data_IF_837795067322
#
_entry.id   IF_837795067322
#
_cell.length_a   1.000
_cell.length_b   1.000
_cell.length_c   1.000
_cell.angle_alpha   90.00
_cell.angle_beta   90.00
_cell.angle_gamma   90.00
#
_symmetry.space_group_name_H-M   'P 1'
#
loop_
_entity.id
_entity.type
_entity.pdbx_description
1 polymer ?
#
# COMPACT_ATOMS: atom_id res chain seq x y z
N UNK A 1 36.88 4.77 -32.97
CA UNK A 1 35.62 4.22 -33.67
C UNK A 1 34.50 4.18 -34.21
N UNK A 2 34.75 4.24 -35.79
CA UNK A 2 33.04 5.00 -36.03
C UNK A 2 32.30 3.68 -35.59
N UNK A 3 30.62 3.79 -35.43
CA UNK A 3 29.76 2.95 -35.31
C UNK A 3 29.40 2.84 -36.47
N UNK A 4 29.43 1.61 -37.48
CA UNK A 4 28.87 1.31 -38.36
C UNK A 4 28.00 0.90 -38.38
N UNK A 5 26.79 2.04 -38.21
CA UNK A 5 25.19 1.68 -38.35
C UNK A 5 25.12 0.90 -39.77
N UNK A 6 24.65 -0.44 -39.59
CA UNK A 6 23.96 -1.14 -40.37
C UNK A 6 22.68 -0.54 -40.54
N UNK A 7 22.63 -0.54 -42.02
CA UNK A 7 21.14 0.28 -42.63
C UNK A 7 20.07 -0.52 -42.32
N UNK A 8 19.19 0.21 -41.77
CA UNK A 8 18.16 -0.70 -41.43
C UNK A 8 17.44 -1.48 -41.83
N UNK A 9 17.29 -2.67 -42.52
CA UNK A 9 17.01 -4.16 -43.42
C UNK A 9 15.64 -3.47 -44.43
N UNK A 10 15.37 -3.66 -45.12
CA UNK A 10 14.00 -2.81 -45.36
C UNK A 10 12.46 -4.00 -45.31
N UNK A 11 11.60 -3.18 -44.80
CA UNK A 11 10.67 -3.99 -44.18
C UNK A 11 9.98 -5.04 -44.62
N UNK A 12 10.25 -5.27 -46.81
CA UNK A 12 9.86 -6.69 -46.94
C UNK A 12 10.04 -7.80 -46.86
N UNK A 13 12.03 -7.30 -46.74
CA UNK A 13 12.97 -8.57 -46.55
C UNK A 13 13.24 -8.84 -44.78
N UNK A 14 12.25 -8.20 -43.81
CA UNK A 14 11.84 -8.19 -42.29
C UNK A 14 10.72 -9.56 -42.35
N UNK A 15 10.05 -9.04 -42.99
CA UNK A 15 8.55 -10.09 -43.31
C UNK A 15 9.14 -11.75 -43.82
N UNK A 16 10.25 -11.56 -44.67
CA UNK A 16 10.69 -12.66 -45.29
C UNK A 16 11.38 -13.90 -44.49
N UNK A 17 12.32 -12.62 -43.28
CA UNK A 17 12.79 -13.54 -42.58
C UNK A 17 11.99 -13.85 -40.69
N UNK A 18 10.41 -13.71 -40.99
CA UNK A 18 9.42 -13.78 -39.92
C UNK A 18 9.83 -12.69 -39.11
N UNK A 19 10.07 -11.73 -39.07
CA UNK A 19 10.50 -10.38 -38.15
C UNK A 19 9.69 -9.28 -38.07
N UNK A 20 9.10 -8.41 -37.48
CA UNK A 20 8.32 -7.99 -37.66
C UNK A 20 8.70 -6.80 -38.55
N UNK A 21 8.05 -6.22 -39.45
CA UNK A 21 7.87 -5.42 -40.58
C UNK A 21 8.04 -3.87 -39.83
N UNK A 22 7.94 -3.50 -38.95
CA UNK A 22 8.47 -1.79 -38.16
C UNK A 22 9.16 -2.44 -37.75
N UNK A 23 9.28 -3.21 -36.57
CA UNK A 23 10.53 -3.30 -35.69
C UNK A 23 11.48 -3.72 -35.81
N UNK A 24 11.13 -4.74 -36.84
CA UNK A 24 12.93 -5.78 -36.88
C UNK A 24 12.74 -6.74 -35.64
N UNK A 25 11.81 -7.25 -35.25
CA UNK A 25 11.89 -7.98 -33.91
C UNK A 25 11.24 -9.28 -33.89
N UNK A 26 11.15 -10.31 -33.54
CA UNK A 26 10.50 -11.43 -33.51
C UNK A 26 9.51 -11.56 -32.97
N UNK A 27 8.21 -11.90 -33.79
CA UNK A 27 6.80 -12.00 -33.13
C UNK A 27 6.95 -12.85 -32.04
N UNK A 28 5.83 -12.53 -30.95
CA UNK A 28 5.50 -13.19 -29.49
C UNK A 28 5.05 -14.70 -29.68
N UNK A 29 4.61 -15.03 -28.46
CA UNK A 29 3.54 -16.27 -28.63
C UNK A 29 2.43 -16.36 -29.36
N UNK A 30 1.62 -14.66 -29.48
CA UNK A 30 0.95 -13.96 -30.34
C UNK A 30 0.92 -14.24 -31.32
N UNK A 31 1.83 -14.38 -31.96
CA UNK A 31 2.20 -13.74 -33.64
C UNK A 31 2.14 -12.50 -33.45
N UNK A 32 2.15 -11.49 -32.29
CA UNK A 32 2.25 -9.77 -32.47
C UNK A 32 3.71 -9.88 -32.42
N UNK A 33 4.77 -8.58 -32.52
CA UNK A 33 5.14 -8.09 -31.98
C UNK A 33 5.17 -7.13 -30.92
N UNK A 34 5.93 -7.78 -29.44
CA UNK A 34 5.86 -6.84 -28.40
C UNK A 34 5.74 -5.41 -28.70
N UNK A 35 6.64 -4.74 -29.92
CA UNK A 35 6.35 -3.29 -29.98
C UNK A 35 5.08 -2.47 -30.51
N UNK A 36 4.80 -3.32 -31.97
CA UNK A 36 3.51 -3.32 -31.79
C UNK A 36 2.58 -3.36 -31.21
N UNK A 37 2.22 -4.08 -30.44
CA UNK A 37 1.62 -4.26 -29.02
C UNK A 37 1.23 -3.39 -28.13
N UNK A 38 2.83 -2.47 -27.97
CA UNK A 38 3.08 -1.47 -27.08
C UNK A 38 2.14 -0.30 -28.04
N UNK A 39 3.35 0.01 -29.13
CA UNK A 39 2.62 1.56 -30.09
C UNK A 39 1.11 1.67 -29.74
N UNK A 40 0.71 0.10 -30.23
CA UNK A 40 -1.25 0.27 -29.74
C UNK A 40 -2.19 0.08 -28.98
N UNK A 41 -0.88 -0.12 -27.43
CA UNK A 41 -1.81 -0.17 -26.19
C UNK A 41 -1.11 1.40 -25.95
N UNK A 42 -0.42 2.48 -26.32
CA UNK A 42 -0.12 3.93 -25.82
C UNK A 42 -0.92 4.66 -26.95
N UNK A 43 -1.36 3.93 -28.27
CA UNK A 43 -1.72 5.03 -29.01
C UNK A 43 -3.30 4.97 -29.12
N UNK A 44 -3.78 4.86 -28.31
CA UNK A 44 -5.27 5.40 -27.55
C UNK A 44 -5.66 5.92 -26.49
N UNK A 45 -4.93 6.50 -25.98
CA UNK A 45 -5.08 7.62 -24.79
C UNK A 45 -5.95 8.64 -26.49
N UNK A 46 -6.97 8.75 -25.88
CA UNK A 46 -7.09 10.57 -26.71
C UNK A 46 -6.20 11.19 -26.42
N UNK A 47 -5.43 12.72 -26.75
CA UNK A 47 -5.65 13.48 -25.93
C UNK A 47 -7.04 14.40 -25.47
N UNK A 48 -7.42 13.44 -24.78
CA UNK A 48 -8.45 14.08 -23.42
C UNK A 48 -7.57 14.26 -22.27
N UNK A 49 -7.52 15.86 -22.51
CA UNK A 49 -6.94 17.37 -21.98
C UNK A 49 -6.05 16.32 -20.60
N UNK A 50 -4.53 16.67 -21.04
CA UNK A 50 -4.41 16.27 -19.93
C UNK A 50 -4.43 17.34 -18.84
N UNK A 51 -5.53 17.63 -18.32
CA UNK A 51 -5.88 18.35 -17.69
C UNK A 51 -4.85 18.49 -16.43
N UNK A 52 -3.90 19.47 -16.47
CA UNK A 52 -3.02 19.65 -15.61
C UNK A 52 -3.45 19.75 -14.17
N UNK A 53 -2.93 18.41 -13.03
CA UNK A 53 -3.55 18.56 -12.52
C UNK A 53 -2.53 19.17 -11.45
N UNK A 54 -3.96 20.29 -10.90
CA UNK A 54 -3.03 21.53 -10.24
C UNK A 54 -1.93 20.92 -9.45
N UNK A 55 -1.05 21.29 -9.44
CA UNK A 55 0.34 21.34 -9.04
C UNK A 55 0.08 21.27 -7.63
N UNK A 56 0.01 20.00 -7.07
CA UNK A 56 -0.47 19.93 -5.29
C UNK A 56 0.97 20.93 -4.26
N UNK A 57 0.43 22.20 -4.45
CA UNK A 57 0.93 23.72 -3.99
C UNK A 57 1.68 23.40 -2.02
N UNK A 58 1.08 22.03 -2.01
CA UNK A 58 0.69 21.38 -0.19
C UNK A 58 2.43 21.21 0.16
N UNK A 59 2.95 22.45 1.01
CA UNK A 59 4.38 23.06 1.34
C UNK A 59 4.77 21.11 2.13
N UNK A 60 5.82 20.96 1.43
CA UNK A 60 6.28 19.78 1.99
C UNK A 60 7.91 19.86 2.19
N UNK A 61 8.12 19.26 3.58
CA UNK A 61 9.49 19.72 4.09
C UNK A 61 10.01 18.09 4.87
N UNK A 62 11.43 17.99 5.41
CA UNK A 62 11.39 16.47 5.59
C UNK A 62 11.20 16.68 7.26
N UNK A 63 10.43 15.76 8.08
CA UNK A 63 10.26 15.72 9.71
C UNK A 63 11.62 15.90 10.34
N UNK A 64 11.53 16.99 11.09
CA UNK A 64 12.80 17.60 12.32
C UNK A 64 13.27 15.77 13.06
N UNK A 65 12.21 14.55 13.36
CA UNK A 65 12.34 13.93 14.62
C UNK A 65 12.94 12.89 13.35
N UNK A 66 12.74 12.44 12.15
CA UNK A 66 13.08 11.65 11.20
C UNK A 66 13.46 11.36 9.71
N UNK A 67 13.44 13.08 10.13
CA UNK A 67 13.85 12.59 8.53
C UNK A 67 12.85 12.51 7.23
N UNK A 68 11.83 12.00 7.52
CA UNK A 68 10.89 11.79 6.70
C UNK A 68 9.74 12.48 5.78
N UNK A 69 9.68 12.78 4.84
CA UNK A 69 9.42 13.42 3.84
C UNK A 69 7.79 13.76 4.30
N UNK A 70 7.71 14.94 4.48
CA UNK A 70 6.17 15.32 5.06
C UNK A 70 5.48 16.38 4.68
N UNK A 71 4.09 16.48 4.13
CA UNK A 71 3.19 17.14 4.64
C UNK A 71 3.14 18.01 5.16
N UNK A 72 3.44 19.40 4.96
CA UNK A 72 3.05 20.58 6.42
C UNK A 72 2.01 21.32 6.26
N UNK A 73 1.11 20.35 6.83
CA UNK A 73 -0.43 20.65 7.67
C UNK A 73 -0.82 20.44 8.60
N UNK A 74 -1.69 21.44 9.38
CA UNK A 74 -2.29 21.95 10.36
C UNK A 74 -0.80 21.83 11.38
N UNK A 75 -0.78 21.07 12.61
CA UNK A 75 0.80 20.79 13.97
C UNK A 75 1.71 20.70 12.98
N UNK A 76 1.83 19.80 11.78
CA UNK A 76 3.10 19.65 11.25
C UNK A 76 3.96 21.13 10.82
N UNK A 77 2.87 22.23 10.14
CA UNK A 77 3.68 23.36 9.99
C UNK A 77 4.29 24.23 11.14
N UNK A 78 3.64 24.17 12.17
CA UNK A 78 4.06 24.15 13.95
C UNK A 78 5.31 24.11 14.34
N UNK A 79 5.84 22.95 14.30
CA UNK A 79 6.72 22.26 14.71
C UNK A 79 7.40 20.94 14.16
N UNK A 80 7.14 20.93 12.46
CA UNK A 80 7.78 20.19 11.54
C UNK A 80 8.27 18.52 11.47
N UNK A 81 7.42 18.29 12.43
CA UNK A 81 6.94 16.29 13.24
C UNK A 81 5.82 16.28 12.78
N UNK A 82 6.33 14.91 11.78
CA UNK A 82 5.12 14.08 11.29
C UNK A 82 4.19 13.46 12.83
N UNK A 83 3.75 13.30 12.50
CA UNK A 83 2.53 12.37 13.44
C UNK A 83 2.97 11.22 14.22
N UNK A 84 3.19 10.48 13.79
CA UNK A 84 4.25 9.64 14.29
C UNK A 84 4.97 9.64 15.64
N UNK A 85 6.02 10.53 15.32
CA UNK A 85 7.40 11.86 16.32
C UNK A 85 6.58 12.34 16.68
N UNK A 86 5.16 12.75 16.65
CA UNK A 86 4.96 13.76 17.94
C UNK A 86 4.15 12.82 18.65
N UNK A 87 3.44 11.78 18.59
CA UNK A 87 2.93 10.67 19.09
C UNK A 87 4.04 10.41 20.01
N UNK A 88 5.15 10.02 19.54
CA UNK A 88 6.30 9.24 20.31
C UNK A 88 7.01 10.51 21.08
N UNK A 89 6.78 11.30 21.25
CA UNK A 89 6.93 12.53 22.12
C UNK A 89 5.58 13.26 23.26
N UNK A 90 4.23 12.45 22.76
CA UNK A 90 3.68 13.15 23.74
C UNK A 90 3.45 12.02 24.92
N UNK A 91 3.10 12.65 26.31
CA UNK A 91 3.50 11.61 27.34
C UNK A 91 2.57 10.51 27.23
N UNK A 92 3.04 9.32 27.07
CA UNK A 92 2.10 8.27 27.41
C UNK A 92 0.68 8.33 28.08
N UNK A 93 -0.13 8.50 27.96
CA UNK A 93 -1.35 8.61 29.35
C UNK A 93 -1.06 7.40 29.85
N UNK A 94 -1.03 7.45 31.25
CA UNK A 94 -0.45 6.02 31.96
C UNK A 94 -1.83 5.35 31.91
N UNK A 95 -1.54 3.78 31.86
CA UNK A 95 -3.12 2.97 31.45
C UNK A 95 -3.32 3.52 33.23
N UNK A 96 -4.66 3.62 32.98
CA UNK A 96 -5.58 4.21 34.12
C UNK A 96 -6.11 2.11 34.56
N UNK A 97 -5.39 1.79 35.80
CA UNK A 97 -5.95 0.34 36.32
C UNK A 97 -7.07 0.26 36.12
N UNK A 98 -7.57 -0.56 35.39
CA UNK A 98 -8.87 -1.12 35.53
C UNK A 98 -9.02 -1.98 36.18
N UNK A 99 -10.00 -1.99 36.82
CA UNK A 99 -10.29 -2.82 37.98
C UNK A 99 -11.25 -3.96 36.79
N UNK A 100 -10.52 -4.88 36.61
CA UNK A 100 -11.37 -6.03 35.96
C UNK A 100 -12.08 -6.40 36.91
N UNK A 101 -13.75 -6.80 36.16
CA UNK A 101 -14.63 -7.36 36.99
C UNK A 101 -14.18 -8.69 37.41
N UNK A 102 -14.86 -9.21 38.35
CA UNK A 102 -15.01 -10.73 38.31
C UNK A 102 -15.85 -11.56 37.34
N UNK A 103 -15.44 -12.81 37.26
CA UNK A 103 -16.09 -13.69 36.50
C UNK A 103 -17.16 -14.04 36.71
N UNK A 104 -18.39 -13.58 36.29
CA UNK A 104 -19.81 -14.36 36.53
C UNK A 104 -20.24 -15.87 36.70
N UNK A 105 -19.56 -16.52 36.08
CA UNK A 105 -19.56 -17.64 35.83
C UNK A 105 -19.30 -19.15 36.94
N UNK A 106 -19.95 -19.99 37.27
CA UNK A 106 -19.78 -21.29 38.26
C UNK A 106 -18.98 -22.45 37.24
N UNK A 107 -18.39 -22.41 38.35
CA UNK A 107 -17.55 -23.95 37.66
C UNK A 107 -17.78 -25.44 39.01
N UNK A 108 -18.68 -25.96 38.40
CA UNK A 108 -19.18 -26.88 39.30
C UNK A 108 -20.01 -26.72 40.73
N UNK A 109 -20.49 -25.41 40.22
CA UNK A 109 -21.21 -24.98 41.76
C UNK A 109 -20.92 -24.12 42.35
N UNK A 110 -19.65 -23.83 42.39
CA UNK A 110 -18.89 -22.96 42.79
C UNK A 110 -17.88 -21.71 41.97
N UNK A 111 -18.43 -20.19 42.57
CA UNK A 111 -18.67 -19.28 41.75
C UNK A 111 -17.18 -18.85 41.31
N UNK A 112 -16.75 -18.70 40.22
CA UNK A 112 -15.77 -18.01 39.51
C UNK A 112 -14.57 -17.10 39.97
N UNK A 113 -13.77 -17.22 40.30
CA UNK A 113 -12.59 -15.97 41.12
C UNK A 113 -12.29 -15.60 40.26
N UNK A 114 -11.51 -16.11 38.94
CA UNK A 114 -10.87 -15.74 37.56
C UNK A 114 -11.28 -14.30 37.44
N UNK A 115 -10.81 -13.55 36.89
CA UNK A 115 -11.26 -11.70 36.24
C UNK A 115 -11.87 -12.79 34.68
N UNK A 116 -13.23 -11.84 34.86
CA UNK A 116 -13.57 -11.68 33.05
C UNK A 116 -12.87 -10.83 31.83
N UNK A 117 -12.92 -11.31 30.21
CA UNK A 117 -12.11 -10.36 30.08
C UNK A 117 -13.08 -9.21 29.87
N UNK A 118 -12.39 -8.06 29.39
CA UNK A 118 -12.93 -6.42 29.34
C UNK A 118 -14.43 -6.36 28.52
N UNK A 119 -14.66 -7.03 27.53
CA UNK A 119 -15.84 -7.05 26.78
C UNK A 119 -16.96 -8.04 27.22
N UNK A 120 -16.66 -8.68 28.20
CA UNK A 120 -17.62 -9.61 28.75
C UNK A 120 -17.96 -9.49 30.41
N UNK A 121 -18.54 -9.99 30.80
CA UNK A 121 -18.72 -10.60 32.39
C UNK A 121 -18.00 -12.08 32.41
N UNK A 122 -18.06 -12.74 31.57
CA UNK A 122 -17.30 -13.93 31.87
C UNK A 122 -15.71 -14.26 31.29
N UNK A 123 -15.26 -15.03 32.01
CA UNK A 123 -13.73 -15.26 31.84
C UNK A 123 -13.15 -15.75 30.06
N UNK A 124 -12.24 -15.85 29.95
CA UNK A 124 -11.66 -16.90 28.83
C UNK A 124 -12.05 -18.63 28.77
N UNK A 125 -12.43 -18.91 30.25
CA UNK A 125 -12.36 -20.16 30.07
C UNK A 125 -13.79 -20.47 29.60
N UNK A 126 -14.90 -20.10 30.73
CA UNK A 126 -16.37 -19.77 30.42
C UNK A 126 -16.71 -19.78 28.82
N UNK A 127 -16.16 -18.29 28.57
CA UNK A 127 -16.44 -17.82 27.25
C UNK A 127 -15.96 -18.71 26.32
N UNK A 128 -14.81 -19.08 26.08
CA UNK A 128 -14.46 -20.89 25.62
C UNK A 128 -15.48 -21.95 25.52
N UNK A 129 -16.26 -22.01 26.49
CA UNK A 129 -17.35 -23.26 26.80
C UNK A 129 -18.97 -22.53 26.01
N UNK A 130 -18.95 -21.47 26.38
CA UNK A 130 -20.12 -20.76 25.60
C UNK A 130 -20.29 -20.92 24.33
N UNK A 131 -18.72 -20.36 23.19
CA UNK A 131 -18.89 -20.70 22.15
C UNK A 131 -19.05 -22.50 21.52
N UNK A 132 -18.35 -23.53 22.24
CA UNK A 132 -18.70 -24.81 21.96
C UNK A 132 -20.10 -25.02 22.31
N UNK A 133 -21.16 -24.47 22.91
CA UNK A 133 -21.98 -24.92 23.55
C UNK A 133 -23.49 -24.23 21.81
N UNK A 134 -22.76 -23.96 21.11
CA UNK A 134 -23.98 -23.24 20.25
C UNK A 134 -23.56 -23.83 18.74
#
# INVERSE_FOLDING_TARGET
MPRTGREPTPPQQRREQGLCPEHGTPPGLSGECIHCYLDCATGGVPEAAVVPRPRDHTPRAECAGCGARIVLTGHALDDGLCNPCRTTLAPAAAPVPEEHPTCSGNDGGTPCTRTAVPTRTVCVCHFAAELASV
#
